data_IF_819129021494
#
_entry.id   IF_819129021494
#
_cell.length_a   1.000
_cell.length_b   1.000
_cell.length_c   1.000
_cell.angle_alpha   90.00
_cell.angle_beta   90.00
_cell.angle_gamma   90.00
#
_symmetry.space_group_name_H-M   'P 1'
#
loop_
_entity.id
_entity.type
_entity.pdbx_description
1 polymer ?
#
# COMPACT_ATOMS: atom_id res chain seq x y z
N UNK A 1 17.56 22.75 -50.34
CA UNK A 1 16.59 22.46 -49.71
C UNK A 1 16.80 21.75 -48.20
N UNK A 2 15.92 22.97 -47.16
CA UNK A 2 16.63 22.34 -45.91
C UNK A 2 15.53 21.65 -45.34
N UNK A 3 15.43 20.39 -45.12
CA UNK A 3 14.40 19.37 -44.47
C UNK A 3 14.14 19.96 -42.56
N UNK A 4 13.39 20.37 -42.29
CA UNK A 4 13.09 20.38 -40.86
C UNK A 4 12.71 19.28 -40.68
N UNK A 5 13.55 18.74 -39.57
CA UNK A 5 12.72 17.31 -38.88
C UNK A 5 12.43 18.08 -37.75
N UNK A 6 10.73 17.88 -37.96
CA UNK A 6 9.94 18.10 -36.59
C UNK A 6 10.69 17.07 -35.60
N UNK A 7 10.90 17.23 -34.23
CA UNK A 7 11.12 16.34 -32.91
C UNK A 7 9.42 16.30 -32.39
N UNK A 8 9.26 15.19 -32.77
CA UNK A 8 7.99 14.97 -31.59
C UNK A 8 7.91 14.28 -30.33
N UNK A 9 8.14 15.08 -29.52
CA UNK A 9 8.39 14.66 -27.92
C UNK A 9 7.35 13.78 -27.77
N UNK A 10 7.03 12.70 -27.72
CA UNK A 10 6.00 11.88 -27.07
C UNK A 10 6.46 11.92 -25.28
N UNK A 11 5.87 12.74 -24.55
CA UNK A 11 5.71 12.62 -23.03
C UNK A 11 4.59 10.98 -22.60
N UNK A 12 5.20 10.32 -22.42
CA UNK A 12 4.90 8.99 -21.94
C UNK A 12 4.55 9.18 -20.26
N UNK A 13 2.83 8.71 -19.64
CA UNK A 13 2.73 8.96 -18.35
C UNK A 13 3.67 8.46 -17.87
N UNK A 14 4.26 8.40 -16.79
CA UNK A 14 5.29 8.10 -15.97
C UNK A 14 4.35 7.31 -15.09
N UNK A 15 4.74 5.60 -15.68
CA UNK A 15 4.00 4.59 -14.84
C UNK A 15 4.62 4.73 -13.61
N UNK A 16 3.88 5.03 -12.51
CA UNK A 16 3.91 5.51 -11.19
C UNK A 16 4.03 3.31 -10.67
N UNK A 17 5.21 2.77 -10.39
CA UNK A 17 5.22 2.16 -10.17
C UNK A 17 3.80 1.75 -8.70
N UNK A 18 3.28 0.59 -9.21
CA UNK A 18 2.00 0.22 -7.92
C UNK A 18 2.62 -0.28 -6.51
N UNK A 19 1.87 -0.07 -5.76
CA UNK A 19 2.17 0.43 -4.07
C UNK A 19 1.50 -0.24 -3.42
N UNK A 20 1.21 -1.42 -2.01
CA UNK A 20 0.22 -1.11 -1.40
C UNK A 20 0.91 -0.45 -0.15
N UNK A 21 0.04 0.51 0.40
CA UNK A 21 0.48 1.43 1.45
C UNK A 21 -0.31 1.07 2.60
N UNK A 22 0.10 1.39 3.66
CA UNK A 22 -0.59 1.59 5.31
C UNK A 22 0.22 2.42 5.94
N UNK A 23 -1.15 3.48 6.70
CA UNK A 23 -0.61 4.41 7.31
C UNK A 23 -0.96 4.39 8.90
N UNK A 24 -0.43 4.82 9.95
CA UNK A 24 -0.72 4.95 11.06
C UNK A 24 -1.65 6.54 11.50
N UNK A 25 -2.51 6.03 11.65
CA UNK A 25 -3.86 7.74 11.87
C UNK A 25 -4.40 7.65 13.22
N UNK A 26 -3.61 6.56 14.07
CA UNK A 26 -4.12 6.67 15.51
C UNK A 26 -2.74 7.73 15.75
N UNK A 27 -3.16 7.79 17.77
CA UNK A 27 -1.55 8.66 18.47
C UNK A 27 -0.78 7.79 18.75
N UNK A 28 -0.65 6.88 18.82
CA UNK A 28 0.27 5.47 19.44
C UNK A 28 0.84 4.74 18.46
N UNK A 29 1.78 4.02 18.72
CA UNK A 29 2.46 3.27 17.65
C UNK A 29 2.20 1.93 18.25
N UNK A 30 1.84 1.47 16.65
CA UNK A 30 1.35 0.05 16.21
C UNK A 30 2.46 -1.11 15.19
N UNK A 31 2.28 -1.77 15.26
CA UNK A 31 3.21 -3.28 14.28
C UNK A 31 2.16 -3.32 13.39
N UNK A 32 2.91 -2.95 12.13
CA UNK A 32 2.04 -3.18 10.51
C UNK A 32 2.86 -4.20 10.16
N UNK A 33 1.85 -4.71 8.96
CA UNK A 33 2.40 -5.25 8.09
C UNK A 33 1.78 -5.31 7.10
N UNK A 34 2.23 -5.45 5.54
CA UNK A 34 1.45 -5.37 4.01
C UNK A 34 2.39 -6.62 3.43
N UNK A 35 1.66 -6.88 2.96
CA UNK A 35 1.16 -8.60 2.23
C UNK A 35 0.93 -8.18 0.51
N UNK A 36 1.81 -8.24 -0.44
CA UNK A 36 0.80 -8.40 -1.42
C UNK A 36 0.44 -10.23 -1.88
N UNK A 37 -0.75 -10.67 -3.06
CA UNK A 37 -0.82 -11.49 -3.33
C UNK A 37 0.11 -12.30 -3.83
N UNK A 38 1.18 -11.82 -4.17
CA UNK A 38 2.26 -12.82 -4.58
C UNK A 38 2.81 -13.21 -3.54
N UNK A 39 2.82 -12.65 -1.88
CA UNK A 39 3.58 -13.30 -1.02
C UNK A 39 4.60 -12.47 -0.58
N UNK A 40 4.61 -11.05 -1.11
CA UNK A 40 6.28 -10.35 -1.06
C UNK A 40 5.09 -10.23 0.41
N UNK A 41 6.12 -9.51 1.38
CA UNK A 41 5.53 -9.21 2.77
C UNK A 41 6.85 -7.99 3.42
N UNK A 42 6.12 -6.79 3.95
CA UNK A 42 7.16 -5.43 4.38
C UNK A 42 6.04 -5.72 5.86
N UNK A 43 7.09 -5.77 7.04
CA UNK A 43 6.84 -5.49 8.63
C UNK A 43 7.79 -4.30 9.25
N UNK A 44 6.76 -3.18 10.18
CA UNK A 44 7.73 -2.49 10.65
C UNK A 44 6.54 -1.68 11.64
N UNK A 45 7.16 -1.26 12.72
CA UNK A 45 6.04 -0.64 13.87
C UNK A 45 5.98 0.90 13.03
N UNK A 46 5.09 1.27 13.34
CA UNK A 46 4.79 2.60 12.97
C UNK A 46 4.34 3.84 14.02
N UNK A 47 5.07 4.72 13.76
CA UNK A 47 5.30 5.95 15.19
C UNK A 47 3.45 6.64 14.57
N UNK A 48 2.67 7.58 15.28
CA UNK A 48 1.65 8.34 14.56
C UNK A 48 2.46 9.13 13.63
N UNK A 49 1.07 8.62 12.53
CA UNK A 49 1.58 9.57 11.00
C UNK A 49 2.65 9.16 10.19
N UNK A 50 3.18 8.02 10.48
CA UNK A 50 4.12 6.99 9.76
C UNK A 50 3.39 6.22 8.63
N UNK A 51 3.95 6.01 8.07
CA UNK A 51 3.48 4.83 6.96
C UNK A 51 4.56 3.68 6.22
N UNK A 52 4.24 2.79 5.77
CA UNK A 52 4.92 1.41 5.32
C UNK A 52 4.12 1.13 4.21
N UNK A 53 5.26 1.23 2.94
CA UNK A 53 4.55 1.02 1.35
C UNK A 53 5.35 -0.20 1.25
N UNK A 54 5.05 -1.61 0.33
CA UNK A 54 5.66 -2.14 -0.42
C UNK A 54 5.39 -2.15 -1.82
N UNK A 55 6.18 -2.29 -2.56
CA UNK A 55 6.24 -1.90 -4.45
C UNK A 55 5.33 -3.59 -4.93
N UNK A 56 4.84 -3.51 -5.39
CA UNK A 56 3.61 -4.62 -6.05
C UNK A 56 3.94 -4.97 -8.05
N UNK A 57 4.32 -5.59 -7.71
CA UNK A 57 3.92 -6.13 -9.55
C UNK A 57 2.52 -6.58 -9.73
N UNK A 58 2.16 -5.66 -10.73
CA UNK A 58 0.93 -6.69 -11.58
C UNK A 58 1.28 -8.16 -12.28
N UNK A 59 0.56 -8.82 -11.87
CA UNK A 59 0.60 -10.42 -12.18
C UNK A 59 0.68 -10.28 -13.73
N UNK A 60 1.57 -11.24 -14.34
CA UNK A 60 1.76 -10.98 -15.59
C UNK A 60 1.13 -11.93 -16.71
N UNK A 61 0.33 -10.72 -17.71
CA UNK A 61 -0.69 -11.20 -18.55
C UNK A 61 -2.46 -10.63 -17.40
N UNK A 62 -2.25 -9.65 -16.62
CA UNK A 62 -3.06 -9.15 -16.05
C UNK A 62 -3.11 -7.64 -16.12
N UNK A 63 -3.64 -7.36 -17.33
CA UNK A 63 -3.84 -5.92 -17.87
C UNK A 63 -5.05 -5.51 -17.29
N UNK A 64 -5.84 -6.24 -16.13
CA UNK A 64 -7.09 -5.54 -16.06
C UNK A 64 -7.43 -5.63 -14.62
N UNK A 65 -5.88 -6.73 -14.02
CA UNK A 65 -6.28 -6.76 -12.37
C UNK A 65 -5.29 -5.50 -11.34
N UNK A 66 -6.15 -4.64 -11.09
CA UNK A 66 -5.56 -4.22 -10.06
C UNK A 66 -4.52 -5.24 -8.72
N UNK A 67 -3.19 -4.91 -8.90
CA UNK A 67 -2.50 -5.46 -8.20
C UNK A 67 -3.05 -4.96 -6.48
N UNK A 68 -2.99 -5.67 -5.80
CA UNK A 68 -3.63 -5.77 -3.91
C UNK A 68 -2.82 -6.64 -3.19
N UNK A 69 -3.54 -6.80 -1.80
CA UNK A 69 -3.12 -7.47 -0.87
C UNK A 69 -3.81 -7.12 0.43
N UNK A 70 -3.00 -7.63 1.83
CA UNK A 70 -3.48 -7.20 3.03
C UNK A 70 -2.99 -6.42 3.85
N UNK A 71 -3.25 -5.14 4.08
CA UNK A 71 -2.63 -4.70 5.35
C UNK A 71 -3.21 -5.22 7.09
N UNK A 72 -2.16 -5.26 7.86
CA UNK A 72 -2.87 -5.89 8.86
C UNK A 72 -1.69 -4.77 10.01
N UNK A 73 -2.85 -4.53 11.17
CA UNK A 73 -2.26 -3.95 12.20
C UNK A 73 -2.38 -4.87 13.33
N UNK A 74 -0.75 -4.80 14.52
CA UNK A 74 -1.06 -5.47 15.79
C UNK A 74 -0.29 -4.69 17.24
N UNK A 75 -1.13 -5.19 18.23
CA UNK A 75 -0.22 -4.40 18.95
C UNK A 75 1.20 -4.35 19.52
N UNK A 76 1.51 -5.46 19.37
CA UNK A 76 3.09 -5.31 19.22
C UNK A 76 3.31 -5.94 18.69
N UNK A 77 5.07 -6.39 18.63
CA UNK A 77 5.73 -7.30 17.29
C UNK A 77 5.55 -9.34 17.77
N UNK A 78 5.22 -9.55 18.89
CA UNK A 78 4.90 -11.00 19.52
C UNK A 78 3.14 -11.06 19.79
N UNK A 79 2.41 -10.13 18.87
CA UNK A 79 1.10 -9.89 18.95
C UNK A 79 0.39 -11.09 17.85
N UNK A 80 -0.62 -12.26 18.53
CA UNK A 80 -0.63 -13.44 17.59
C UNK A 80 -1.88 -12.83 16.85
N UNK A 81 -3.05 -12.36 17.17
CA UNK A 81 -4.00 -11.29 16.91
C UNK A 81 -3.84 -10.27 16.59
N UNK A 82 -4.91 -9.82 15.38
CA UNK A 82 -4.39 -8.02 15.20
C UNK A 82 -5.96 -7.60 14.30
N UNK A 83 -5.70 -6.57 13.89
CA UNK A 83 -6.54 -6.56 13.04
C UNK A 83 -6.39 -6.21 11.09
N UNK A 84 -6.97 -6.66 10.29
CA UNK A 84 -6.39 -7.11 8.74
C UNK A 84 -7.32 -6.33 7.86
N UNK A 85 -7.59 -5.82 6.91
CA UNK A 85 -8.18 -5.15 5.71
C UNK A 85 -7.34 -5.55 4.35
N UNK A 86 -8.03 -5.81 3.21
CA UNK A 86 -8.18 -5.97 1.90
C UNK A 86 -7.81 -4.61 1.77
N UNK A 87 -6.80 -4.21 1.04
CA UNK A 87 -6.21 -2.70 0.20
C UNK A 87 -5.73 -3.08 -1.19
N UNK A 88 -6.26 -2.07 -1.99
CA UNK A 88 -5.72 -2.34 -3.67
C UNK A 88 -4.61 -1.24 -3.40
N UNK A 89 -3.86 -1.37 -4.74
CA UNK A 89 -2.54 -1.03 -5.00
C UNK A 89 -2.68 0.59 -5.25
N UNK A 90 -3.45 1.43 -5.10
CA UNK A 90 -3.96 2.56 -6.17
C UNK A 90 -4.46 3.60 -5.08
N UNK A 91 -4.78 2.68 -3.62
CA UNK A 91 -5.23 3.52 -2.27
C UNK A 91 -4.41 3.08 -1.38
N UNK A 92 -3.79 4.04 -0.05
CA UNK A 92 -3.53 4.12 0.86
C UNK A 92 -4.56 3.25 1.69
N UNK A 93 -3.93 2.53 3.17
CA UNK A 93 -5.40 2.49 3.78
C UNK A 93 -4.68 2.59 5.25
N UNK A 94 -5.12 3.84 6.05
CA UNK A 94 -5.05 4.87 7.24
C UNK A 94 -5.86 4.12 8.12
N UNK A 95 -5.24 3.33 9.72
CA UNK A 95 -5.95 3.21 10.39
C UNK A 95 -6.24 4.17 11.33
N UNK A 96 -7.22 4.57 11.43
CA UNK A 96 -8.48 5.52 12.49
C UNK A 96 -8.10 5.35 13.76
N UNK A 97 -8.29 4.03 14.09
CA UNK A 97 -8.24 3.21 15.42
C UNK A 97 -8.42 1.79 15.73
N UNK A 98 -7.30 1.82 16.63
CA UNK A 98 -7.33 0.38 16.96
C UNK A 98 -7.72 -0.58 17.90
N UNK A 99 -8.48 -1.64 17.77
CA UNK A 99 -9.02 -2.27 18.88
C UNK A 99 -9.01 -3.64 18.36
N UNK A 100 -8.48 -4.79 19.37
CA UNK A 100 -8.07 -6.02 19.13
C UNK A 100 -9.38 -6.63 18.74
N UNK A 101 -8.67 -7.91 17.78
CA UNK A 101 -10.09 -9.10 17.06
C UNK A 101 -10.25 -8.26 15.69
N UNK A 102 -9.82 -7.99 14.87
CA UNK A 102 -10.65 -7.81 13.80
C UNK A 102 -11.93 -6.20 13.76
N UNK A 103 -11.37 -5.58 14.90
CA UNK A 103 -12.73 -4.57 14.71
C UNK A 103 -12.09 -2.83 14.77
N UNK A 104 -11.03 -3.20 14.14
CA UNK A 104 -10.06 -1.49 13.88
C UNK A 104 -11.01 -0.96 12.96
N UNK A 105 -11.03 0.48 13.21
CA UNK A 105 -11.78 1.63 12.39
C UNK A 105 -10.60 1.90 11.11
N UNK A 106 -10.73 1.89 9.69
CA UNK A 106 -9.98 2.25 8.71
C UNK A 106 -10.36 3.02 7.77
N UNK A 107 -9.72 4.06 7.11
CA UNK A 107 -10.04 4.98 6.25
C UNK A 107 -9.60 4.58 5.00
N UNK A 108 -9.90 4.43 3.80
CA UNK A 108 -9.14 4.78 2.42
C UNK A 108 -8.26 6.16 2.45
N UNK A 109 -7.43 6.49 2.15
CA UNK A 109 -6.54 7.24 1.85
C UNK A 109 -6.49 7.40 0.14
N UNK A 110 -6.54 8.49 -0.15
CA UNK A 110 -5.91 8.94 -1.70
C UNK A 110 -6.37 10.78 -1.84
#
# INVERSE_FOLDING_TARGET
>A
MRRLIAVLVLLLPGSGAAALCVRNGTDAAYVFTVEDLAGSRARAALAPGAELCLSVQAPAGAELALPGGVVAVFERIDSVEGCSRLADATQSETLLAYAAFDRCLWAPHG
#
